data_IF_021061953486
#
_entry.id   IF_021061953486
#
_cell.length_a   1.000
_cell.length_b   1.000
_cell.length_c   1.000
_cell.angle_alpha   90.00
_cell.angle_beta   90.00
_cell.angle_gamma   90.00
#
_symmetry.space_group_name_H-M   'P 1'
#
loop_
_entity.id
_entity.type
_entity.pdbx_description
1 polymer ?
#
# COMPACT_ATOMS: atom_id res chain seq x y z
N UNK A 1 -4.43 3.78 -3.31
CA UNK A 1 -3.58 2.96 -3.93
C UNK A 1 -3.23 3.25 -5.14
N UNK A 2 -1.52 3.50 -5.30
CA UNK A 2 -1.36 3.43 -6.85
C UNK A 2 -0.80 2.33 -7.32
N UNK A 3 -0.59 2.36 -8.94
CA UNK A 3 -0.11 1.47 -9.92
C UNK A 3 0.46 2.07 -10.63
N UNK A 4 2.17 1.40 -10.70
CA UNK A 4 3.12 1.90 -11.32
C UNK A 4 4.20 0.84 -12.36
N UNK A 5 4.71 1.39 -13.19
CA UNK A 5 5.39 0.61 -13.92
C UNK A 5 7.37 0.83 -13.25
N UNK A 6 7.75 -0.25 -12.81
CA UNK A 6 8.84 0.02 -12.31
C UNK A 6 10.62 0.51 -13.55
N UNK A 7 9.89 0.08 -14.62
CA UNK A 7 11.31 0.12 -15.61
C UNK A 7 10.78 1.90 -16.11
N UNK A 8 9.54 2.32 -16.00
CA UNK A 8 9.37 3.44 -17.01
C UNK A 8 9.24 4.62 -15.19
N UNK A 9 9.06 3.57 -14.18
CA UNK A 9 8.53 5.02 -12.92
C UNK A 9 7.53 5.76 -13.24
N UNK A 10 6.21 5.37 -14.06
CA UNK A 10 5.42 6.00 -14.45
C UNK A 10 3.81 5.35 -14.07
N UNK A 11 3.04 6.24 -13.54
CA UNK A 11 1.74 5.68 -13.11
C UNK A 11 0.88 4.84 -14.20
N UNK A 12 0.26 4.06 -14.00
CA UNK A 12 -0.70 3.12 -14.55
C UNK A 12 -1.82 3.36 -15.64
N UNK A 13 -2.26 4.34 -13.97
CA UNK A 13 -3.59 5.13 -14.04
C UNK A 13 -3.73 6.06 -12.84
N UNK A 14 -4.95 6.66 -12.92
CA UNK A 14 -5.23 7.59 -11.48
C UNK A 14 -5.47 6.79 -10.11
N UNK A 15 -5.19 6.93 -9.53
CA UNK A 15 -4.73 6.06 -7.57
C UNK A 15 -6.53 6.51 -7.52
N UNK A 16 -7.22 5.25 -7.38
CA UNK A 16 -8.81 5.32 -6.69
C UNK A 16 -8.24 5.72 -5.04
N UNK A 17 -8.86 6.96 -4.36
CA UNK A 17 -8.65 7.20 -3.41
C UNK A 17 -9.79 6.44 -2.59
N UNK A 18 -9.73 6.85 -1.26
CA UNK A 18 -9.78 5.39 -0.13
C UNK A 18 -11.69 5.36 0.01
N UNK A 19 -12.00 6.89 -0.08
CA UNK A 19 -13.72 6.96 0.08
C UNK A 19 -14.27 6.47 -1.42
N UNK A 20 -13.89 6.14 -2.80
CA UNK A 20 -14.43 5.71 -3.95
C UNK A 20 -14.62 4.21 -3.81
N UNK A 21 -15.67 4.02 -4.38
CA UNK A 21 -16.63 3.23 -4.19
C UNK A 21 -16.85 2.12 -5.26
N UNK A 22 -16.21 2.14 -6.22
CA UNK A 22 -16.07 1.37 -7.77
C UNK A 22 -16.19 0.10 -7.36
N UNK A 23 -15.37 -0.51 -5.99
CA UNK A 23 -14.80 -1.77 -5.62
C UNK A 23 -16.50 -2.23 -5.41
N UNK A 24 -17.25 -2.03 -4.93
CA UNK A 24 -18.58 -2.62 -4.17
C UNK A 24 -19.02 -4.06 -4.52
N UNK A 25 -18.95 -4.56 -5.93
CA UNK A 25 -18.93 -5.25 -6.60
C UNK A 25 -18.01 -6.41 -6.27
N UNK A 26 -16.57 -6.02 -6.52
CA UNK A 26 -15.81 -7.36 -5.67
C UNK A 26 -15.95 -7.38 -4.11
N UNK A 27 -15.98 -6.61 -3.82
CA UNK A 27 -16.52 -6.65 -2.40
C UNK A 27 -17.52 -7.78 -1.87
N UNK A 28 -18.97 -7.35 -2.50
CA UNK A 28 -19.87 -8.34 -2.40
C UNK A 28 -19.62 -9.77 -2.83
N UNK A 29 -18.53 -10.15 -4.55
CA UNK A 29 -17.83 -10.94 -4.55
C UNK A 29 -17.12 -11.91 -3.54
N UNK A 30 -15.56 -11.12 -3.54
CA UNK A 30 -15.11 -11.77 -2.44
C UNK A 30 -15.78 -12.59 -0.73
N UNK A 31 -16.57 -11.41 -0.59
CA UNK A 31 -17.34 -11.92 0.76
C UNK A 31 -18.08 -13.20 0.46
N UNK A 32 -19.42 -13.23 -0.65
CA UNK A 32 -20.22 -14.42 -1.06
C UNK A 32 -18.94 -15.71 -1.21
N UNK A 33 -17.54 -15.28 -1.99
CA UNK A 33 -16.87 -16.73 -2.63
C UNK A 33 -16.11 -16.91 -1.46
N UNK A 34 -15.28 -16.05 -1.20
CA UNK A 34 -13.79 -16.37 -0.43
C UNK A 34 -14.18 -16.05 1.73
N UNK A 35 -15.50 -15.46 2.26
CA UNK A 35 -15.93 -15.36 2.98
C UNK A 35 -16.98 -16.03 3.63
N UNK A 36 -17.88 -16.70 2.49
CA UNK A 36 -18.70 -17.39 2.59
C UNK A 36 -20.20 -17.03 3.13
N UNK A 37 -19.93 -15.71 2.84
CA UNK A 37 -21.21 -14.26 3.83
C UNK A 37 -20.62 -13.22 5.04
N UNK A 38 -19.60 -14.21 5.29
CA UNK A 38 -19.13 -13.27 6.45
C UNK A 38 -18.01 -12.53 5.86
N UNK A 39 -18.37 -10.99 6.04
CA UNK A 39 -17.15 -9.53 5.43
C UNK A 39 -15.85 -9.78 6.72
N UNK A 40 -15.74 -10.78 7.63
CA UNK A 40 -15.07 -10.77 8.79
C UNK A 40 -14.21 -11.74 8.88
N UNK A 41 -14.04 -12.63 7.95
CA UNK A 41 -13.41 -13.85 7.58
C UNK A 41 -12.02 -13.97 7.71
N UNK A 42 -11.38 -12.80 7.34
CA UNK A 42 -9.63 -12.52 7.38
C UNK A 42 -9.46 -11.45 8.71
N UNK A 43 -10.24 -11.32 9.62
CA UNK A 43 -10.29 -10.09 10.81
C UNK A 43 -9.51 -10.98 11.39
N UNK A 44 -9.13 -12.34 12.04
CA UNK A 44 -8.11 -12.60 12.25
C UNK A 44 -6.90 -12.64 11.95
N UNK A 45 -6.19 -12.09 10.85
CA UNK A 45 -5.50 -11.90 9.97
C UNK A 45 -5.24 -10.63 10.21
N UNK A 46 -5.92 -9.41 9.70
CA UNK A 46 -5.76 -8.10 9.08
C UNK A 46 -6.44 -7.29 10.50
N UNK A 47 -7.59 -7.99 11.33
CA UNK A 47 -7.94 -6.84 11.91
C UNK A 47 -9.32 -6.24 10.99
N UNK A 48 -9.44 -6.56 9.99
CA UNK A 48 -10.00 -5.73 9.45
C UNK A 48 -11.58 -6.57 8.44
N UNK A 49 -12.51 -6.18 8.36
CA UNK A 49 -13.31 -6.26 7.02
C UNK A 49 -13.60 -6.22 5.99
N UNK A 50 -13.75 -6.82 4.74
CA UNK A 50 -14.00 -6.49 3.69
C UNK A 50 -14.92 -5.30 3.16
N UNK A 51 -14.40 -4.42 2.82
CA UNK A 51 -14.95 -3.24 2.99
C UNK A 51 -14.31 -2.52 1.48
N UNK A 52 -14.81 -1.42 0.90
CA UNK A 52 -14.29 -0.80 -0.21
C UNK A 52 -13.31 -0.07 -0.15
N UNK A 53 -13.34 0.25 1.55
CA UNK A 53 -12.24 1.30 1.97
C UNK A 53 -10.79 1.11 1.40
N UNK A 54 -10.30 -0.50 1.52
CA UNK A 54 -8.99 -0.79 1.83
C UNK A 54 -8.26 -1.37 0.23
N UNK A 55 -7.15 -1.21 0.41
CA UNK A 55 -6.05 -1.27 -0.84
C UNK A 55 -6.41 -2.33 -2.02
N UNK A 56 -6.46 -3.57 -0.96
CA UNK A 56 -6.56 -4.69 -2.33
C UNK A 56 -7.41 -4.55 -3.26
N UNK A 57 -8.71 -4.17 -2.66
CA UNK A 57 -9.44 -4.37 -3.54
C UNK A 57 -9.76 -3.32 -4.90
N UNK A 58 -9.25 -1.88 -4.48
CA UNK A 58 -8.99 -1.26 -5.80
C UNK A 58 -7.35 -1.78 -6.58
N UNK A 59 -6.56 -2.76 -5.75
CA UNK A 59 -5.65 -3.66 -6.74
C UNK A 59 -6.13 -4.31 -7.44
N UNK A 60 -7.05 -5.08 -7.13
CA UNK A 60 -7.41 -6.28 -7.78
C UNK A 60 -8.65 -5.94 -8.86
N UNK A 61 -9.54 -4.30 -8.88
CA UNK A 61 -9.84 -3.58 -9.94
C UNK A 61 -9.18 -3.38 -10.43
N UNK A 62 -7.89 -3.13 -10.31
CA UNK A 62 -6.85 -2.37 -11.71
C UNK A 62 -6.59 -3.44 -12.04
N UNK A 63 -6.11 -4.44 -11.52
CA UNK A 63 -5.49 -6.04 -12.31
C UNK A 63 -7.07 -6.18 -13.44
N UNK A 64 -8.02 -5.93 -12.69
CA UNK A 64 -9.10 -6.91 -13.70
C UNK A 64 -9.49 -5.58 -15.00
N UNK A 65 -9.91 -4.64 -14.59
CA UNK A 65 -10.46 -3.28 -14.99
C UNK A 65 -9.26 -2.45 -16.27
N UNK A 66 -7.93 -2.48 -15.78
CA UNK A 66 -6.94 -1.68 -16.32
C UNK A 66 -6.00 -2.04 -17.16
N UNK A 67 -6.26 -2.24 -18.26
CA UNK A 67 -5.02 -2.93 -19.18
C UNK A 67 -3.64 -2.31 -18.99
N UNK A 68 -3.87 -0.99 -19.29
CA UNK A 68 -2.27 -1.25 -18.29
C UNK A 68 -1.75 -1.80 -17.44
N UNK A 69 -2.37 -1.92 -16.19
CA UNK A 69 -1.59 -2.62 -14.94
C UNK A 69 -1.91 -3.95 -14.68
N UNK A 70 -2.54 -4.25 -15.97
CA UNK A 70 -2.94 -6.13 -16.40
C UNK A 70 -1.26 -6.51 -17.43
N UNK A 71 -1.17 -5.35 -18.51
CA UNK A 71 0.37 -5.39 -18.80
C UNK A 71 1.54 -5.61 -18.26
N UNK A 72 1.81 -4.53 -17.17
CA UNK A 72 2.64 -4.34 -16.66
C UNK A 72 2.86 -5.57 -14.99
N UNK A 73 1.68 -6.31 -14.78
CA UNK A 73 1.60 -7.66 -14.41
C UNK A 73 2.18 -8.56 -14.71
N UNK A 74 1.29 -8.78 -16.16
CA UNK A 74 2.15 -10.03 -17.04
C UNK A 74 3.62 -9.57 -17.39
N UNK A 75 4.30 -8.41 -17.41
CA UNK A 75 5.52 -8.47 -17.70
C UNK A 75 6.61 -8.37 -16.44
N UNK A 76 5.96 -8.46 -15.45
CA UNK A 76 6.69 -8.71 -13.89
C UNK A 76 6.98 -7.28 -13.53
N UNK A 77 6.34 -6.02 -14.03
CA UNK A 77 6.87 -4.40 -14.22
C UNK A 77 5.89 -3.94 -13.20
N UNK A 78 5.25 -4.23 -12.68
CA UNK A 78 4.13 -3.90 -11.93
C UNK A 78 4.44 -3.60 -10.53
N UNK A 79 4.58 -2.64 -9.98
CA UNK A 79 4.48 -2.11 -8.56
C UNK A 79 3.11 -1.65 -8.17
N UNK A 80 2.30 -2.32 -6.98
CA UNK A 80 1.60 -1.11 -6.28
C UNK A 80 1.99 -0.86 -4.55
N UNK A 81 1.35 0.01 -4.75
CA UNK A 81 1.67 0.90 -3.14
C UNK A 81 0.26 1.86 -2.47
N UNK A 82 0.50 1.78 -1.28
CA UNK A 82 0.03 3.24 -0.64
C UNK A 82 0.71 4.65 -0.85
N UNK A 83 0.37 5.18 -0.64
CA UNK A 83 0.77 6.76 -0.95
C UNK A 83 2.03 6.92 0.11
N UNK A 84 2.42 6.43 1.07
CA UNK A 84 3.71 6.39 1.30
C UNK A 84 4.99 5.78 0.81
N UNK A 85 4.46 4.29 -0.08
CA UNK A 85 5.31 3.89 -0.94
C UNK A 85 5.34 4.53 -2.03
N UNK A 86 4.50 5.30 -2.91
CA UNK A 86 4.72 6.21 -3.96
C UNK A 86 5.63 7.27 -3.94
N UNK A 87 5.28 7.79 -2.78
CA UNK A 87 6.28 8.87 -2.42
C UNK A 87 7.90 8.89 -2.44
N UNK A 88 8.32 7.43 -1.19
CA UNK A 88 9.14 7.06 -0.89
C UNK A 88 9.96 6.29 -2.62
N UNK A 89 9.18 5.72 -3.18
CA UNK A 89 10.07 5.15 -4.27
C UNK A 89 10.27 6.20 -5.37
N UNK A 90 9.51 7.38 -5.85
CA UNK A 90 9.77 8.65 -6.47
C UNK A 90 10.63 9.70 -5.86
N UNK A 91 10.80 9.75 -4.24
CA UNK A 91 11.49 10.53 -3.90
C UNK A 91 13.12 10.11 -4.13
N UNK A 92 13.50 8.89 -3.44
CA UNK A 92 14.49 8.04 -3.73
C UNK A 92 14.75 7.81 -5.36
N UNK A 93 14.05 7.96 -6.15
CA UNK A 93 14.61 7.78 -7.90
C UNK A 93 14.36 6.26 -8.27
N UNK A 94 13.72 5.46 -7.04
CA UNK A 94 13.03 4.20 -7.89
C UNK A 94 14.21 3.21 -6.83
N UNK A 95 14.30 3.72 -5.72
CA UNK A 95 15.44 2.50 -5.19
C UNK A 95 14.80 2.33 -3.79
N UNK A 96 13.89 3.28 -3.01
CA UNK A 96 13.42 3.19 -1.70
C UNK A 96 11.97 2.25 -2.47
N UNK A 97 11.90 0.86 -2.46
CA UNK A 97 10.35 -0.21 -2.72
C UNK A 97 9.97 -0.71 -1.80
N UNK A 98 9.49 0.52 -0.37
CA UNK A 98 9.02 0.18 0.53
C UNK A 98 7.82 0.61 1.43
N UNK A 99 7.17 0.11 2.73
CA UNK A 99 5.59 1.10 3.14
C UNK A 99 5.92 0.65 4.73
N UNK A 100 5.61 1.16 5.72
CA UNK A 100 5.69 0.76 6.83
C UNK A 100 4.68 -0.18 7.12
N UNK A 101 4.97 -0.05 8.66
CA UNK A 101 3.70 -1.35 9.00
C UNK A 101 2.45 -0.46 9.08
N UNK A 102 2.03 0.72 9.66
CA UNK A 102 0.87 1.38 9.55
C UNK A 102 0.30 1.33 8.31
N UNK A 103 0.96 1.67 7.35
CA UNK A 103 0.16 1.80 5.95
C UNK A 103 0.08 0.25 5.65
N UNK A 104 0.71 -0.19 5.57
CA UNK A 104 0.89 -1.83 5.22
C UNK A 104 -0.54 -2.62 5.92
N UNK A 105 -0.95 -2.53 7.02
CA UNK A 105 -2.02 -2.77 7.89
C UNK A 105 -3.38 -2.46 7.51
N UNK A 106 -3.38 -1.09 6.43
CA UNK A 106 -4.18 -0.71 5.40
C UNK A 106 -4.85 -1.21 4.20
N UNK A 107 -4.09 -2.24 4.20
CA UNK A 107 -4.12 -3.13 2.44
C UNK A 107 -4.99 -3.83 2.69
N UNK A 108 -5.60 -4.74 3.55
CA UNK A 108 -6.33 -6.06 3.70
C UNK A 108 -5.40 -7.83 3.44
N UNK A 109 -3.83 -7.22 3.08
CA UNK A 109 -2.78 -7.91 3.05
C UNK A 109 -1.89 -8.39 4.24
N UNK A 110 -1.74 -7.46 4.75
CA UNK A 110 -0.69 -7.79 5.90
C UNK A 110 -0.92 -8.70 7.07
N UNK A 111 -0.62 -9.98 7.49
CA UNK A 111 -1.19 -10.45 8.75
C UNK A 111 -0.38 -9.76 9.99
N UNK A 112 -1.29 -9.36 10.83
CA UNK A 112 -1.08 -8.57 11.83
C UNK A 112 0.15 -8.94 12.88
N UNK A 113 0.07 -10.46 13.13
CA UNK A 113 0.83 -11.32 14.15
C UNK A 113 2.25 -11.05 13.40
N UNK A 114 2.55 -11.39 12.26
CA UNK A 114 3.78 -11.62 11.59
C UNK A 114 4.65 -10.34 11.27
N UNK A 115 3.47 -9.42 11.11
CA UNK A 115 3.65 -7.79 9.87
C UNK A 115 4.19 -7.93 8.65
N UNK A 116 4.03 -8.96 8.18
CA UNK A 116 3.97 -9.74 7.00
C UNK A 116 2.74 -9.51 5.95
N UNK A 117 3.33 -9.76 4.18
CA UNK A 117 2.20 -10.12 3.87
C UNK A 117 1.54 -11.27 3.70
N UNK A 118 0.93 -11.59 3.94
CA UNK A 118 -0.33 -12.88 3.89
C UNK A 118 -0.24 -13.66 2.61
N UNK A 119 0.29 -14.68 2.11
CA UNK A 119 0.56 -15.16 0.83
C UNK A 119 -1.15 -15.71 0.38
N UNK A 120 -1.30 -16.35 1.81
CA UNK A 120 -2.87 -16.77 1.71
C UNK A 120 -3.96 -15.81 0.89
N UNK A 121 -3.96 -14.35 1.51
CA UNK A 121 -4.99 -13.60 1.56
C UNK A 121 -4.41 -13.12 -0.07
N UNK A 122 -3.18 -12.93 -0.22
CA UNK A 122 -2.28 -12.42 -1.74
C UNK A 122 -3.01 -13.82 -2.98
N UNK A 123 -2.94 -14.78 -2.63
CA UNK A 123 -3.68 -15.65 -3.52
C UNK A 123 -4.79 -15.42 -3.60
N UNK A 124 -5.61 -15.66 -2.55
CA UNK A 124 -7.59 -15.50 -2.67
C UNK A 124 -7.89 -14.19 -3.28
N UNK A 125 -6.81 -13.11 -2.97
CA UNK A 125 -6.98 -11.91 -4.30
C UNK A 125 -6.99 -11.73 -5.26
N UNK A 126 -6.00 -12.33 -5.58
CA UNK A 126 -5.29 -12.87 -6.89
C UNK A 126 -3.84 -11.36 -7.23
N UNK A 127 -3.46 -11.36 -6.10
CA UNK A 127 -2.41 -9.94 -5.98
C UNK A 127 -1.80 -10.24 -6.00
N UNK A 128 -0.08 -10.67 -7.24
CA UNK A 128 1.25 -11.19 -6.66
C UNK A 128 1.79 -10.58 -6.08
N UNK A 129 2.37 -11.63 -5.02
CA UNK A 129 3.70 -10.44 -3.91
C UNK A 129 4.42 -9.95 -4.32
N UNK A 130 5.46 -10.65 -5.57
CA UNK A 130 6.58 -9.71 -5.81
C UNK A 130 5.83 -8.08 -6.32
N UNK A 131 4.63 -7.75 -6.44
CA UNK A 131 4.22 -6.65 -6.99
C UNK A 131 3.73 -5.50 -5.97
N UNK A 132 4.00 -5.78 -4.40
CA UNK A 132 3.95 -5.36 -3.37
C UNK A 132 5.31 -4.94 -2.45
N UNK A 133 5.46 -3.57 -2.29
CA UNK A 133 6.79 -3.47 -1.31
C UNK A 133 7.19 -3.85 -0.26
N UNK A 134 8.19 -3.64 0.49
CA UNK A 134 8.79 -4.44 1.80
C UNK A 134 7.99 -3.69 2.56
N UNK A 135 7.80 -5.07 3.81
CA UNK A 135 7.13 -3.87 4.85
C UNK A 135 8.20 -3.78 6.29
N UNK A 136 8.60 -2.53 6.56
CA UNK A 136 9.62 -2.02 7.02
C UNK A 136 8.77 -1.14 8.60
N UNK A 137 9.38 -0.65 9.59
CA UNK A 137 9.59 -0.22 10.67
C UNK A 137 9.04 1.20 10.32
N UNK A 138 8.33 1.99 11.11
CA UNK A 138 7.66 3.30 11.23
C UNK A 138 8.62 4.30 11.52
N UNK A 139 10.02 3.76 11.81
CA UNK A 139 11.30 4.83 12.23
C UNK A 139 12.80 3.98 12.20
N UNK A 140 13.74 3.95 10.48
CA UNK A 140 14.26 4.18 10.38
C UNK A 140 15.22 4.33 9.17
N UNK A 141 16.28 3.98 8.78
CA UNK A 141 16.53 4.35 7.15
C UNK A 141 16.22 3.56 6.25
N UNK A 142 14.78 4.53 5.45
CA UNK A 142 14.53 4.10 4.07
C UNK A 142 15.29 4.46 2.69
N UNK A 143 16.03 5.25 2.90
CA UNK A 143 16.83 5.99 1.73
C UNK A 143 17.26 7.24 1.58
N UNK A 144 17.80 7.56 0.70
CA UNK A 144 18.13 9.12 0.48
C UNK A 144 16.83 9.94 -0.28
N UNK A 145 16.59 10.95 -0.22
CA UNK A 145 16.42 11.90 -2.14
C UNK A 145 17.47 11.81 -2.87
N UNK A 146 16.87 11.09 -3.92
CA UNK A 146 18.22 11.10 -5.07
C UNK A 146 17.29 11.91 -6.00
N UNK A 147 15.94 12.00 -6.64
CA UNK A 147 15.32 13.06 -7.18
C UNK A 147 15.49 14.49 -7.62
N UNK A 148 15.64 14.76 -8.37
CA UNK A 148 15.55 16.25 -8.76
C UNK A 148 14.37 16.72 -9.53
N UNK A 149 13.32 15.56 -9.65
CA UNK A 149 12.10 16.21 -10.10
C UNK A 149 11.48 17.21 -9.32
N UNK A 150 10.71 17.87 -10.03
CA UNK A 150 10.38 19.50 -9.62
C UNK A 150 11.47 20.34 -8.70
N UNK A 151 12.61 20.13 -8.81
CA UNK A 151 13.44 20.81 -8.09
C UNK A 151 13.67 20.55 -6.95
N UNK A 152 12.94 19.24 -6.73
CA UNK A 152 13.36 18.57 -4.99
C UNK A 152 14.72 18.46 -4.05
N UNK A 153 15.69 18.26 -4.56
CA UNK A 153 16.82 17.74 -4.38
C UNK A 153 17.27 19.45 -4.29
N UNK A 154 17.47 20.22 -5.38
CA UNK A 154 17.76 21.41 -5.48
C UNK A 154 17.43 22.40 -4.02
N UNK A 155 15.28 21.88 -4.00
CA UNK A 155 15.07 22.91 -2.29
C UNK A 155 15.80 22.38 -1.33
N UNK A 156 16.23 21.25 -0.95
CA UNK A 156 16.85 20.43 -0.09
C UNK A 156 18.20 20.72 0.30
N UNK A 157 18.85 21.24 -0.71
CA UNK A 157 20.11 21.60 -0.67
C UNK A 157 21.47 20.99 -0.28
N UNK A 158 21.08 19.77 0.35
CA UNK A 158 22.03 18.31 1.13
C UNK A 158 21.23 17.33 0.97
N UNK A 159 22.02 15.92 1.18
CA UNK A 159 21.87 14.89 1.43
C UNK A 159 21.06 14.32 2.12
N UNK A 160 19.11 14.84 1.67
CA UNK A 160 18.18 13.89 3.41
C UNK A 160 17.75 12.83 3.59
N UNK A 161 17.95 12.52 4.32
CA UNK A 161 17.53 10.90 4.55
C UNK A 161 15.83 10.83 4.62
N UNK A 162 15.45 9.57 3.97
CA UNK A 162 14.25 9.49 4.85
C UNK A 162 13.89 8.29 5.55
N UNK A 163 13.58 8.99 6.69
CA UNK A 163 13.91 8.33 8.13
C UNK A 163 12.54 7.59 8.68
N UNK A 164 11.16 8.61 8.14
CA UNK A 164 10.09 8.08 9.17
C UNK A 164 8.43 8.44 7.56
N UNK A 165 8.15 6.40 8.30
CA UNK A 165 6.97 6.53 7.33
C UNK A 165 5.54 6.33 8.84
N UNK A 166 4.72 6.81 8.72
CA UNK A 166 3.28 6.40 9.07
C UNK A 166 2.39 7.00 8.47
N UNK A 167 1.15 6.29 8.45
CA UNK A 167 -0.18 6.61 8.71
C UNK A 167 -0.67 7.75 9.30
N UNK A 168 -1.13 8.79 8.44
CA UNK A 168 -1.72 9.63 9.11
C UNK A 168 -2.80 9.99 10.19
N UNK A 169 -3.56 8.98 10.38
CA UNK A 169 -4.42 8.49 11.65
C UNK A 169 -3.14 8.21 12.78
N UNK A 170 -2.27 7.37 12.48
CA UNK A 170 -1.61 6.85 13.41
C UNK A 170 -0.66 7.70 13.67
N UNK A 171 -0.04 8.41 12.87
CA UNK A 171 1.26 9.60 13.13
C UNK A 171 0.25 11.20 14.17
N UNK A 172 -0.93 10.55 14.07
CA UNK A 172 -1.69 11.98 14.83
C UNK A 172 -1.61 11.38 16.08
N UNK A 173 -1.71 10.25 16.11
CA UNK A 173 -2.09 9.74 17.56
C UNK A 173 -0.56 9.49 18.32
N UNK A 174 0.64 8.89 17.52
CA UNK A 174 1.68 9.48 17.89
C UNK A 174 2.09 10.81 18.59
N UNK A 175 1.33 11.40 17.38
CA UNK A 175 1.93 13.63 17.93
C UNK A 175 1.50 13.54 18.60
N UNK A 176 0.21 12.97 19.50
CA UNK A 176 -0.71 13.53 20.44
C UNK A 176 -0.21 12.73 21.68
N UNK A 177 1.16 12.22 21.57
CA UNK A 177 1.50 11.59 23.05
C UNK A 177 0.99 10.37 23.56
N UNK A 178 -0.09 9.95 22.52
CA UNK A 178 -1.26 8.50 23.40
C UNK A 178 -0.31 7.48 23.44
N UNK A 179 0.54 6.77 24.17
CA UNK A 179 1.68 6.02 24.38
C UNK A 179 1.08 5.25 25.23
N UNK A 180 -0.13 4.94 25.57
CA UNK A 180 -0.37 4.22 27.34
C UNK A 180 -1.76 3.78 26.50
N UNK A 181 -1.81 3.12 27.02
CA UNK A 181 -3.23 1.55 26.62
C UNK A 181 -4.54 2.53 27.26
N UNK A 182 -5.34 2.99 26.28
CA UNK A 182 -6.44 3.67 26.89
C UNK A 182 -6.56 5.27 26.28
N UNK A 183 -5.32 5.36 26.22
CA UNK A 183 -5.30 7.04 25.17
C UNK A 183 -5.88 7.48 24.31
N UNK A 184 -6.61 8.52 23.87
CA UNK A 184 -7.23 8.40 22.33
C UNK A 184 -7.50 9.91 22.33
#
# INVERSE_FOLDING_TARGET
>A
TVAWDRVTKEPLCYAPVWNDLRTYDITKKVTAELGGGDSMFASKITGLPVSTYFAAFKMRWMLENVPAVADACRRGTLCFGTIDTWLMYKLSGGKAFVTDVTNASRTFLMDLRTRKWSPELCEKLKIPMETLPEIRSNSELFGYVETDECGVAAALNERTPIMGSIGDQQSALFGNMCFEKGEA
#
